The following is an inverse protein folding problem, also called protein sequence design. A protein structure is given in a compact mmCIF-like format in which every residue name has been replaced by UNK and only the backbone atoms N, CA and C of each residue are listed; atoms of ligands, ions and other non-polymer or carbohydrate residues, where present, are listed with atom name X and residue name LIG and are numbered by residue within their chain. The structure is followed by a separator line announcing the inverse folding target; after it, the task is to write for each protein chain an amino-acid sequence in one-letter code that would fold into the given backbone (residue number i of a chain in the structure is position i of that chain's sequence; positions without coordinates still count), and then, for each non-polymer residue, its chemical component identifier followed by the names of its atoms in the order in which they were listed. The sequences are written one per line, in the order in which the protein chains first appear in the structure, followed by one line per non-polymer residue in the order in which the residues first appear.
data_IF_788703448654
#
_entry.id   IF_788703448654
#
_cell.length_a   1.000
_cell.length_b   1.000
_cell.length_c   1.000
_cell.angle_alpha   90.00
_cell.angle_beta   90.00
_cell.angle_gamma   90.00
#
_symmetry.space_group_name_H-M   'P 1'
#
loop_
_entity.id
_entity.type
_entity.pdbx_description
1 polymer ?
#
# COMPACT_ATOMS: atom_id res chain seq x y z
N UNK A 1 -2.40 -14.90 -28.68
CA UNK A 1 -1.96 -13.75 -27.42
C UNK A 1 -2.23 -14.61 -26.46
N UNK A 2 -1.51 -14.71 -25.11
CA UNK A 2 -1.82 -15.36 -24.12
C UNK A 2 -2.75 -14.54 -23.07
N UNK A 3 -3.91 -15.25 -22.92
CA UNK A 3 -4.94 -14.26 -22.03
C UNK A 3 -5.08 -14.00 -20.90
N UNK A 4 -3.55 -13.93 -19.77
CA UNK A 4 -3.81 -14.28 -18.62
C UNK A 4 -3.65 -13.30 -17.63
N UNK A 5 -3.68 -11.64 -18.31
CA UNK A 5 -3.08 -10.50 -18.20
C UNK A 5 -4.10 -10.07 -17.38
N UNK A 6 -5.71 -10.11 -17.06
CA UNK A 6 -6.46 -8.92 -16.03
C UNK A 6 -6.38 -9.83 -14.85
N UNK A 7 -6.06 -11.32 -14.97
CA UNK A 7 -6.01 -12.36 -13.31
C UNK A 7 -4.97 -12.03 -12.54
N UNK A 8 -3.83 -11.89 -13.34
CA UNK A 8 -2.59 -11.33 -12.89
C UNK A 8 -2.99 -9.84 -11.36
N UNK A 9 -3.09 -8.98 -12.00
CA UNK A 9 -3.68 -7.99 -12.24
C UNK A 9 -3.99 -7.44 -10.56
N UNK A 10 -5.21 -8.50 -10.44
CA UNK A 10 -6.71 -8.24 -9.98
C UNK A 10 -6.29 -8.78 -8.78
N UNK A 11 -5.12 -10.20 -8.41
CA UNK A 11 -4.61 -10.90 -7.83
C UNK A 11 -3.43 -9.72 -6.68
N UNK A 12 -2.39 -9.60 -7.74
CA UNK A 12 -1.95 -7.92 -6.87
C UNK A 12 -2.22 -7.05 -6.29
N UNK A 13 -3.54 -6.28 -7.20
CA UNK A 13 -4.24 -5.45 -6.24
C UNK A 13 -5.04 -6.07 -5.20
N UNK A 14 -5.31 -7.29 -4.78
CA UNK A 14 -6.20 -7.71 -3.62
C UNK A 14 -4.93 -7.69 -2.79
N UNK A 15 -3.56 -8.84 -3.17
CA UNK A 15 -3.02 -8.72 -2.32
C UNK A 15 -2.25 -7.33 -1.57
N UNK A 16 -2.05 -6.24 -2.07
CA UNK A 16 -1.76 -5.18 -1.97
C UNK A 16 -2.60 -4.67 -0.78
N UNK A 17 -3.98 -4.57 -1.37
CA UNK A 17 -4.87 -4.02 -0.31
C UNK A 17 -5.49 -4.77 1.28
N UNK A 18 -4.53 -5.95 1.18
CA UNK A 18 -4.70 -6.39 2.20
C UNK A 18 -3.53 -6.18 2.95
N UNK A 19 -2.02 -6.19 2.65
CA UNK A 19 -0.96 -5.27 3.12
C UNK A 19 -1.47 -4.32 3.51
N UNK A 20 -1.99 -3.22 2.50
CA UNK A 20 -2.34 -2.17 3.10
C UNK A 20 -3.26 -2.19 4.43
N UNK A 21 -4.27 -3.07 4.62
CA UNK A 21 -4.92 -3.04 5.52
C UNK A 21 -4.12 -3.83 7.09
N UNK A 22 -3.10 -4.26 6.69
CA UNK A 22 -2.39 -4.93 7.73
C UNK A 22 -1.59 -3.79 8.39
N UNK A 23 -0.41 -3.31 7.52
CA UNK A 23 0.09 -2.09 8.11
C UNK A 23 -0.97 -0.97 8.77
N UNK A 24 -2.20 -0.45 8.44
CA UNK A 24 -2.63 0.57 8.86
C UNK A 24 -3.46 -0.15 10.09
N UNK A 25 -3.65 -1.47 10.08
CA UNK A 25 -4.16 -1.78 11.72
C UNK A 25 -3.06 -2.16 13.02
N UNK A 26 -1.82 -2.57 12.37
CA UNK A 26 -0.53 -2.41 13.03
C UNK A 26 -0.24 -1.26 13.54
N UNK A 27 -0.25 0.11 12.72
CA UNK A 27 0.01 1.86 13.10
C UNK A 27 -1.18 1.45 13.92
N UNK A 28 -2.61 1.36 14.25
CA UNK A 28 -3.21 1.85 15.22
C UNK A 28 -3.40 1.68 16.08
N UNK A 29 -2.85 0.31 16.31
CA UNK A 29 -2.66 -0.56 17.79
C UNK A 29 -1.59 -0.22 18.22
N UNK A 30 -0.65 0.58 17.73
CA UNK A 30 1.03 1.13 18.10
C UNK A 30 1.73 -0.09 18.20
N UNK A 31 1.52 -0.66 16.89
CA UNK A 31 2.80 -2.50 16.30
C UNK A 31 3.05 -2.04 15.73
N UNK A 32 3.58 -1.09 15.13
CA UNK A 32 4.28 -0.45 13.92
C UNK A 32 4.19 1.12 14.47
N UNK A 33 5.18 1.36 14.18
CA UNK A 33 5.67 2.89 13.99
C UNK A 33 5.64 3.48 13.08
N UNK A 34 4.78 5.26 12.72
CA UNK A 34 4.24 5.58 11.49
C UNK A 34 5.29 5.75 10.38
N UNK A 35 7.24 5.50 10.79
CA UNK A 35 8.03 5.41 9.91
C UNK A 35 8.27 4.05 9.43
N UNK A 36 8.20 3.31 10.18
CA UNK A 36 7.70 1.88 9.81
C UNK A 36 6.83 1.55 8.95
N UNK A 37 5.52 2.12 9.64
CA UNK A 37 3.96 2.10 7.86
C UNK A 37 4.45 2.71 6.80
N UNK A 38 5.58 3.79 7.11
CA UNK A 38 5.85 4.84 5.63
C UNK A 38 6.71 3.99 5.14
N UNK A 39 7.59 3.70 5.34
CA UNK A 39 8.85 2.48 4.64
C UNK A 39 8.16 1.18 3.88
N UNK A 40 6.82 1.17 4.66
CA UNK A 40 6.26 -0.49 4.22
C UNK A 40 5.35 0.28 2.85
N UNK A 41 4.46 0.88 3.01
CA UNK A 41 3.77 1.68 1.95
C UNK A 41 4.09 2.06 1.11
N UNK A 42 5.78 3.00 1.34
CA UNK A 42 6.21 3.31 -0.08
C UNK A 42 6.54 1.90 -0.59
N UNK A 43 7.49 0.52 -0.30
CA UNK A 43 7.56 -0.44 -0.74
C UNK A 43 6.81 -1.16 -1.19
N UNK A 44 5.56 -1.02 -0.91
CA UNK A 44 4.12 -1.60 -1.30
C UNK A 44 3.58 -0.40 -2.88
N UNK A 45 3.94 0.62 -2.83
CA UNK A 45 3.96 1.70 -3.93
C UNK A 45 4.68 0.84 -5.23
N UNK A 46 6.32 0.74 -4.90
CA UNK A 46 7.47 0.57 -5.50
C UNK A 46 6.83 -0.82 -6.30
N UNK A 47 6.81 -1.66 -5.60
CA UNK A 47 6.25 -2.93 -6.28
C UNK A 47 4.67 -3.36 -6.72
N UNK A 48 3.95 -2.23 -6.98
CA UNK A 48 3.02 -1.71 -7.55
C UNK A 48 2.92 -1.00 -9.22
N UNK A 49 4.15 -0.01 -9.04
CA UNK A 49 4.16 1.06 -10.17
C UNK A 49 4.30 0.65 -11.92
N UNK A 50 4.25 -0.62 -11.53
CA UNK A 50 3.70 -1.47 -13.13
C UNK A 50 2.62 -2.56 -12.99
N UNK A 51 1.71 -2.90 -12.17
CA UNK A 51 1.10 -4.47 -11.84
C UNK A 51 -0.36 -3.72 -11.45
N UNK A 52 -0.69 -3.01 -10.62
CA UNK A 52 -1.70 -2.80 -9.89
C UNK A 52 -2.29 -1.35 -10.60
N UNK A 53 -4.45 -1.88 -9.87
CA UNK A 53 -5.23 -0.97 -10.31
C UNK A 53 -4.93 0.56 -10.29
N UNK A 54 -5.37 1.27 -11.06
CA UNK A 54 -5.01 2.55 -10.87
C UNK A 54 -6.38 3.05 -9.12
N UNK A 55 -7.08 2.59 -8.81
CA UNK A 55 -7.31 2.70 -7.81
C UNK A 55 -7.19 2.63 -6.50
N UNK A 56 -6.36 1.59 -6.73
CA UNK A 56 -4.94 0.63 -5.49
C UNK A 56 -3.85 1.68 -5.58
N UNK A 57 -3.00 2.33 -6.59
CA UNK A 57 -2.45 3.55 -6.72
C UNK A 57 -2.84 4.33 -5.98
N UNK A 58 -3.95 5.12 -6.00
CA UNK A 58 -4.50 6.11 -5.27
C UNK A 58 -4.58 5.93 -3.80
N UNK A 59 -5.33 4.99 -3.42
CA UNK A 59 -5.20 4.24 -2.16
C UNK A 59 -4.27 4.36 -1.55
N UNK A 60 -3.40 3.68 -1.77
CA UNK A 60 -1.78 3.86 -1.53
C UNK A 60 -1.04 4.84 -1.52
N UNK A 61 -1.13 6.05 -2.28
CA UNK A 61 -0.82 7.52 -2.06
C UNK A 61 -1.17 8.15 -0.91
N UNK A 62 -2.74 8.14 -0.89
CA UNK A 62 -3.18 8.46 0.07
C UNK A 62 -2.95 8.22 1.54
N UNK A 63 -2.80 6.74 2.19
CA UNK A 63 -2.22 6.04 2.91
C UNK A 63 -0.48 6.71 3.12
N UNK A 64 0.00 6.96 2.41
CA UNK A 64 1.78 7.38 2.01
C UNK A 64 1.36 8.74 3.12
N UNK A 65 0.64 9.33 2.23
CA UNK A 65 0.39 11.00 2.40
C UNK A 65 -0.03 11.35 3.68
N UNK A 66 -1.16 10.57 4.41
CA UNK A 66 -1.12 10.63 5.93
C UNK A 66 -0.40 10.19 6.64
N UNK A 67 0.64 8.93 6.54
CA UNK A 67 1.68 8.61 7.34
C UNK A 67 3.29 9.94 7.23
N UNK A 68 2.94 9.78 6.27
CA UNK A 68 4.00 11.64 6.29
C UNK A 68 3.45 12.58 6.61
N UNK A 69 2.44 13.00 7.06
CA UNK A 69 1.96 14.11 8.45
C UNK A 69 2.06 13.81 9.53
N UNK A 70 2.13 12.42 9.90
CA UNK A 70 1.76 12.00 11.19
C UNK A 70 3.39 12.13 11.62
N UNK A 71 4.18 11.72 10.43
CA UNK A 71 5.76 11.87 10.92
C UNK A 71 6.36 12.79 11.24
N UNK A 72 5.64 14.10 10.65
CA UNK A 72 6.34 15.15 10.46
C UNK A 72 5.59 16.15 11.83
N UNK A 73 4.47 15.33 12.52
CA UNK A 73 4.18 16.21 13.43
C UNK A 73 4.77 14.97 14.85
N UNK A 74 5.19 13.87 14.85
CA UNK A 74 6.46 13.55 16.03
C UNK A 74 7.48 14.18 15.83
#
# INVERSE_FOLDING_TARGET
MPDDWPTHTQELSRKLSDLLGTIAWKLEHGKMSPKAAFIAVDTALDLCQGLADHEVIELTNQTRLALRREISKS
#
